data_IF_945351644265
#
_entry.id   IF_945351644265
#
_cell.length_a   1.000
_cell.length_b   1.000
_cell.length_c   1.000
_cell.angle_alpha   90.00
_cell.angle_beta   90.00
_cell.angle_gamma   90.00
#
_symmetry.space_group_name_H-M   'P 1'
#
loop_
_entity.id
_entity.type
_entity.pdbx_description
1 polymer ?
2 non-polymer ?
3 non-polymer ?
4 non-polymer ?
5 non-polymer ?
6 non-polymer ?
7 water ?
#
# COMPACT_ATOMS: atom_id res chain seq x y z
N UNK A 1 -11.68 17.43 6.05
CA UNK A 1 -11.98 18.48 5.09
C UNK A 1 -12.35 17.88 3.73
N UNK A 2 -11.50 17.01 3.19
CA UNK A 2 -11.70 16.43 1.84
C UNK A 2 -11.88 14.92 1.97
N UNK A 3 -13.12 14.47 1.82
CA UNK A 3 -13.50 13.07 1.99
C UNK A 3 -13.92 12.49 0.64
N UNK A 4 -13.65 11.19 0.47
CA UNK A 4 -14.11 10.48 -0.72
C UNK A 4 -15.59 10.19 -0.59
N UNK A 5 -16.31 10.42 -1.68
CA UNK A 5 -17.72 10.06 -1.72
C UNK A 5 -18.02 8.87 -2.63
N UNK A 6 -17.20 8.61 -3.65
CA UNK A 6 -17.41 7.44 -4.50
C UNK A 6 -16.15 7.11 -5.29
N UNK A 7 -16.15 5.89 -5.83
CA UNK A 7 -15.07 5.35 -6.64
C UNK A 7 -15.66 5.05 -8.01
N UNK A 8 -14.93 5.42 -9.07
CA UNK A 8 -15.40 5.24 -10.43
C UNK A 8 -15.09 3.85 -10.97
N UNK A 9 -15.42 3.67 -12.25
CA UNK A 9 -15.20 2.36 -12.87
C UNK A 9 -13.72 2.13 -13.14
N UNK A 10 -13.22 0.93 -12.92
CA UNK A 10 -11.80 0.68 -13.11
C UNK A 10 -11.42 0.54 -14.58
N UNK A 11 -10.14 0.81 -14.82
CA UNK A 11 -9.49 0.59 -16.10
C UNK A 11 -8.48 -0.52 -15.89
N UNK A 12 -8.51 -1.52 -16.77
CA UNK A 12 -7.54 -2.60 -16.73
C UNK A 12 -6.34 -2.23 -17.59
N UNK A 13 -5.17 -2.14 -16.97
CA UNK A 13 -3.95 -1.84 -17.69
C UNK A 13 -3.27 -3.09 -18.25
N UNK A 14 -3.29 -4.20 -17.50
CA UNK A 14 -2.58 -5.40 -17.93
C UNK A 14 -3.16 -6.58 -17.16
N UNK A 15 -3.10 -7.75 -17.77
CA UNK A 15 -3.40 -9.02 -17.10
C UNK A 15 -2.18 -9.92 -17.21
N UNK A 16 -1.80 -10.53 -16.08
CA UNK A 16 -0.68 -11.44 -16.02
C UNK A 16 -1.13 -12.68 -15.24
N UNK A 17 -0.28 -13.71 -15.25
CA UNK A 17 -0.60 -14.97 -14.60
C UNK A 17 -0.39 -14.95 -13.09
N UNK A 18 0.42 -14.05 -12.56
CA UNK A 18 0.72 -14.06 -11.14
C UNK A 18 -0.46 -13.47 -10.36
N UNK A 19 -1.06 -14.31 -9.50
CA UNK A 19 -2.27 -13.93 -8.80
C UNK A 19 -2.04 -12.72 -7.89
N UNK A 20 -0.91 -12.72 -7.17
CA UNK A 20 -0.57 -11.70 -6.20
C UNK A 20 0.68 -10.95 -6.62
N UNK A 21 0.64 -9.64 -6.42
CA UNK A 21 1.76 -8.79 -6.77
C UNK A 21 1.40 -7.36 -6.45
N UNK A 22 2.30 -6.45 -6.83
CA UNK A 22 2.08 -5.01 -6.77
C UNK A 22 2.61 -4.36 -8.03
N UNK A 23 1.97 -3.26 -8.43
CA UNK A 23 2.49 -2.34 -9.42
C UNK A 23 2.42 -0.94 -8.84
N UNK A 24 3.50 -0.18 -9.01
CA UNK A 24 3.70 1.08 -8.31
C UNK A 24 4.33 2.10 -9.24
N UNK A 25 3.79 3.32 -9.20
CA UNK A 25 4.40 4.48 -9.84
C UNK A 25 4.87 5.46 -8.77
N UNK A 26 5.79 6.31 -9.17
CA UNK A 26 6.24 7.40 -8.30
C UNK A 26 5.04 8.25 -7.86
N UNK A 27 5.09 8.70 -6.61
CA UNK A 27 4.05 9.53 -6.01
C UNK A 27 4.42 10.99 -5.92
N UNK A 28 5.72 11.32 -5.96
CA UNK A 28 6.15 12.69 -5.79
C UNK A 28 6.00 13.48 -7.09
N UNK A 29 6.20 14.79 -7.01
CA UNK A 29 6.15 15.68 -8.16
C UNK A 29 7.46 15.49 -8.95
N UNK A 30 7.54 14.44 -9.75
CA UNK A 30 8.74 14.18 -10.50
C UNK A 30 8.66 13.92 -12.04
N UNK A 31 7.50 13.86 -12.68
CA UNK A 31 7.38 13.47 -14.11
C UNK A 31 8.05 12.13 -14.46
N UNK A 32 8.00 11.17 -13.55
CA UNK A 32 8.62 9.85 -13.74
C UNK A 32 7.65 8.86 -14.41
N UNK A 33 8.05 8.23 -15.50
CA UNK A 33 7.21 7.27 -16.21
C UNK A 33 7.34 5.83 -15.67
N UNK A 34 8.30 5.57 -14.80
CA UNK A 34 8.63 4.20 -14.47
C UNK A 34 7.53 3.51 -13.66
N UNK A 35 7.45 2.20 -13.82
CA UNK A 35 6.53 1.35 -13.10
C UNK A 35 7.35 0.23 -12.48
N UNK A 36 7.16 0.00 -11.18
CA UNK A 36 7.86 -1.07 -10.47
C UNK A 36 6.87 -2.16 -10.10
N UNK A 37 7.29 -3.42 -10.28
CA UNK A 37 6.44 -4.57 -10.03
C UNK A 37 7.18 -5.58 -9.15
N UNK A 38 6.47 -6.13 -8.18
CA UNK A 38 6.87 -7.39 -7.57
C UNK A 38 5.74 -8.41 -7.73
N UNK A 39 6.12 -9.67 -7.68
CA UNK A 39 5.19 -10.78 -7.82
C UNK A 39 5.36 -11.73 -6.65
N UNK A 40 4.26 -12.36 -6.25
CA UNK A 40 4.24 -13.36 -5.21
C UNK A 40 4.43 -12.70 -3.84
N UNK A 41 4.45 -13.52 -2.79
CA UNK A 41 4.44 -12.99 -1.42
C UNK A 41 5.82 -12.74 -0.85
N UNK A 42 6.87 -13.22 -1.50
CA UNK A 42 8.24 -13.00 -1.03
C UNK A 42 9.15 -13.00 -2.23
N UNK A 43 10.30 -12.36 -2.07
CA UNK A 43 11.32 -12.37 -3.11
C UNK A 43 12.36 -11.33 -2.81
N UNK A 44 13.35 -11.25 -3.71
CA UNK A 44 14.41 -10.26 -3.55
C UNK A 44 14.61 -9.44 -4.82
N UNK A 45 13.72 -9.59 -5.79
CA UNK A 45 13.79 -8.86 -7.06
C UNK A 45 12.56 -8.02 -7.30
N UNK A 46 12.78 -6.89 -7.96
CA UNK A 46 11.74 -6.00 -8.47
C UNK A 46 11.95 -5.88 -9.97
N UNK A 47 10.85 -5.89 -10.74
CA UNK A 47 10.91 -5.59 -12.16
C UNK A 47 10.66 -4.09 -12.37
N UNK A 48 11.61 -3.42 -13.02
CA UNK A 48 11.47 -2.00 -13.34
C UNK A 48 11.14 -1.85 -14.82
N UNK A 49 10.00 -1.25 -15.09
CA UNK A 49 9.59 -0.93 -16.46
C UNK A 49 9.77 0.55 -16.73
N UNK A 50 10.34 0.87 -17.91
CA UNK A 50 10.62 2.25 -18.28
C UNK A 50 9.35 3.10 -18.24
N UNK A 51 8.25 2.55 -18.71
CA UNK A 51 7.01 3.32 -18.89
C UNK A 51 5.89 2.31 -19.16
N UNK A 52 4.69 2.82 -19.35
CA UNK A 52 3.56 1.91 -19.52
C UNK A 52 3.67 1.13 -20.83
N UNK A 53 4.12 1.72 -21.94
CA UNK A 53 4.35 0.87 -23.13
C UNK A 53 5.28 -0.30 -22.85
N UNK A 54 6.34 -0.07 -22.07
CA UNK A 54 7.26 -1.17 -21.76
C UNK A 54 6.60 -2.23 -20.91
N UNK A 55 5.74 -1.80 -19.97
CA UNK A 55 4.95 -2.76 -19.19
C UNK A 55 4.12 -3.65 -20.11
N UNK A 56 3.41 -3.05 -21.06
CA UNK A 56 2.57 -3.86 -21.93
C UNK A 56 3.42 -4.74 -22.83
N UNK A 57 4.66 -4.35 -23.10
CA UNK A 57 5.57 -5.09 -23.98
C UNK A 57 6.35 -6.16 -23.23
N UNK A 58 6.26 -6.21 -21.91
CA UNK A 58 7.00 -7.18 -21.12
C UNK A 58 8.49 -6.88 -20.99
N UNK A 59 8.90 -5.63 -21.20
CA UNK A 59 10.31 -5.25 -21.26
C UNK A 59 10.69 -4.56 -19.96
N UNK A 60 11.55 -5.21 -19.17
CA UNK A 60 11.90 -4.69 -17.86
C UNK A 60 13.35 -5.00 -17.57
N UNK A 61 13.86 -4.36 -16.51
CA UNK A 61 15.16 -4.67 -15.94
C UNK A 61 14.94 -5.12 -14.50
N UNK A 62 15.64 -6.17 -14.10
CA UNK A 62 15.55 -6.60 -12.73
C UNK A 62 16.39 -5.71 -11.81
N UNK A 63 15.82 -5.40 -10.66
CA UNK A 63 16.52 -4.74 -9.56
C UNK A 63 16.66 -5.76 -8.43
N UNK A 64 17.89 -6.03 -8.01
CA UNK A 64 18.13 -6.88 -6.85
C UNK A 64 18.12 -6.01 -5.59
N UNK A 65 17.28 -6.40 -4.61
CA UNK A 65 17.14 -5.66 -3.37
C UNK A 65 18.15 -6.10 -2.33
N UNK A 66 18.40 -5.28 -1.31
CA UNK A 66 19.34 -5.66 -0.25
C UNK A 66 18.80 -6.68 0.74
N UNK A 67 17.48 -6.77 0.86
CA UNK A 67 16.80 -7.67 1.80
C UNK A 67 15.55 -8.18 1.09
N UNK A 68 15.13 -9.40 1.42
CA UNK A 68 13.90 -9.94 0.87
C UNK A 68 12.69 -9.13 1.31
N UNK A 69 11.78 -8.89 0.39
CA UNK A 69 10.48 -8.33 0.72
C UNK A 69 9.52 -9.44 1.15
N UNK A 70 8.51 -9.05 1.92
CA UNK A 70 7.31 -9.85 2.11
C UNK A 70 6.11 -9.00 1.69
N UNK A 71 5.15 -9.64 1.04
CA UNK A 71 3.86 -9.02 0.84
C UNK A 71 3.78 -8.13 -0.39
N UNK A 72 2.70 -7.37 -0.40
CA UNK A 72 2.29 -6.56 -1.54
C UNK A 72 2.06 -5.11 -1.16
N UNK A 73 2.52 -4.67 0.00
CA UNK A 73 2.18 -3.35 0.52
C UNK A 73 3.25 -2.29 0.39
N UNK A 74 4.20 -2.46 -0.55
CA UNK A 74 5.26 -1.46 -0.70
C UNK A 74 4.76 -0.21 -1.39
N UNK A 75 5.54 0.86 -1.30
CA UNK A 75 5.23 2.13 -1.97
C UNK A 75 6.54 2.74 -2.44
N UNK A 76 6.44 3.63 -3.45
CA UNK A 76 7.58 4.40 -3.93
C UNK A 76 7.35 5.88 -3.62
N UNK A 77 8.34 6.52 -3.02
CA UNK A 77 8.27 7.95 -2.80
C UNK A 77 9.65 8.54 -3.01
N UNK A 78 9.74 9.52 -3.89
CA UNK A 78 10.97 10.26 -4.14
C UNK A 78 12.14 9.36 -4.50
N UNK A 79 11.88 8.42 -5.42
CA UNK A 79 12.89 7.52 -5.97
C UNK A 79 13.38 6.49 -4.97
N UNK A 80 12.62 6.23 -3.92
CA UNK A 80 12.92 5.17 -2.96
C UNK A 80 11.75 4.21 -2.85
N UNK A 81 12.07 2.92 -2.77
CA UNK A 81 11.09 1.88 -2.46
C UNK A 81 11.08 1.63 -0.96
N UNK A 82 9.88 1.71 -0.37
CA UNK A 82 9.67 1.44 1.03
C UNK A 82 8.94 0.10 1.13
N UNK A 83 9.51 -0.85 1.84
CA UNK A 83 8.95 -2.19 1.86
C UNK A 83 9.24 -2.92 3.17
N UNK A 84 8.49 -4.00 3.38
CA UNK A 84 8.63 -4.86 4.54
C UNK A 84 9.71 -5.92 4.32
N UNK A 85 10.73 -5.92 5.18
CA UNK A 85 11.74 -6.98 5.22
C UNK A 85 11.11 -8.24 5.81
N UNK A 86 10.94 -9.26 4.97
CA UNK A 86 10.20 -10.43 5.40
C UNK A 86 10.83 -11.10 6.62
N UNK A 87 9.96 -11.54 7.52
CA UNK A 87 10.35 -12.23 8.73
C UNK A 87 10.89 -11.34 9.83
N UNK A 88 10.74 -10.03 9.70
CA UNK A 88 11.21 -9.08 10.69
C UNK A 88 10.15 -8.02 10.89
N UNK A 89 10.30 -7.26 11.97
CA UNK A 89 9.50 -6.05 12.14
C UNK A 89 10.20 -4.82 11.58
N UNK A 90 10.98 -5.00 10.52
CA UNK A 90 11.79 -3.95 9.92
C UNK A 90 11.22 -3.54 8.56
N UNK A 91 11.13 -2.23 8.35
CA UNK A 91 10.84 -1.66 7.05
C UNK A 91 12.13 -1.12 6.45
N UNK A 92 12.25 -1.25 5.14
CA UNK A 92 13.43 -0.89 4.38
C UNK A 92 13.07 0.27 3.44
N UNK A 93 13.98 1.26 3.39
CA UNK A 93 13.98 2.31 2.37
C UNK A 93 15.16 2.06 1.44
N UNK A 94 14.89 1.79 0.17
CA UNK A 94 15.92 1.49 -0.82
C UNK A 94 15.89 2.57 -1.90
N UNK A 95 16.96 3.33 -2.02
CA UNK A 95 17.05 4.37 -3.05
C UNK A 95 17.46 3.74 -4.38
N UNK A 96 16.60 3.92 -5.39
CA UNK A 96 16.84 3.27 -6.69
C UNK A 96 18.11 3.77 -7.36
N UNK A 97 18.45 5.04 -7.18
CA UNK A 97 19.60 5.59 -7.91
C UNK A 97 20.93 5.20 -7.29
N UNK A 98 21.11 5.52 -6.02
CA UNK A 98 22.36 5.21 -5.35
C UNK A 98 22.44 3.76 -4.88
N UNK A 99 21.31 3.04 -4.87
CA UNK A 99 21.26 1.63 -4.46
C UNK A 99 21.71 1.42 -3.01
N UNK A 100 21.48 2.43 -2.18
CA UNK A 100 21.74 2.39 -0.74
C UNK A 100 20.44 2.11 -0.02
N UNK A 101 20.52 1.79 1.27
CA UNK A 101 19.29 1.55 2.02
C UNK A 101 19.42 1.91 3.50
N UNK A 102 18.26 2.16 4.10
CA UNK A 102 18.09 2.44 5.52
C UNK A 102 16.96 1.56 6.05
N UNK A 103 16.94 1.37 7.37
CA UNK A 103 15.98 0.48 8.01
C UNK A 103 15.32 1.16 9.20
N UNK A 104 14.10 0.73 9.49
CA UNK A 104 13.28 1.24 10.58
C UNK A 104 12.58 0.05 11.23
N UNK A 105 12.75 -0.11 12.54
CA UNK A 105 12.02 -1.14 13.28
C UNK A 105 10.78 -0.57 13.95
N UNK A 106 9.66 -1.27 13.80
CA UNK A 106 8.41 -1.01 14.54
C UNK A 106 8.23 -2.10 15.57
N UNK A 107 8.45 -1.78 16.84
CA UNK A 107 8.62 -2.81 17.87
C UNK A 107 7.34 -3.52 18.30
N UNK A 108 6.18 -2.87 18.18
CA UNK A 108 4.92 -3.43 18.67
C UNK A 108 3.98 -3.80 17.51
N UNK A 109 4.56 -4.29 16.43
CA UNK A 109 3.85 -4.67 15.22
C UNK A 109 3.91 -6.18 15.01
N UNK A 110 2.80 -6.75 14.57
CA UNK A 110 2.78 -8.14 14.13
C UNK A 110 3.55 -8.29 12.83
N UNK A 111 4.30 -9.38 12.71
CA UNK A 111 5.15 -9.54 11.54
C UNK A 111 5.43 -10.97 11.12
N UNK A 112 4.92 -11.98 11.80
CA UNK A 112 5.16 -13.37 11.42
C UNK A 112 4.03 -14.23 11.97
N UNK A 113 4.14 -15.53 11.73
CA UNK A 113 3.21 -16.51 12.26
C UNK A 113 1.79 -16.35 11.70
N UNK A 114 1.66 -15.78 10.51
CA UNK A 114 0.38 -15.60 9.84
C UNK A 114 -0.61 -14.79 10.66
N UNK A 115 -0.10 -13.91 11.53
CA UNK A 115 -0.94 -12.92 12.23
C UNK A 115 -0.88 -11.62 11.43
N UNK A 116 -1.70 -11.56 10.36
CA UNK A 116 -1.57 -10.54 9.35
C UNK A 116 -2.37 -9.29 9.73
N UNK A 117 -1.93 -8.16 9.19
CA UNK A 117 -2.81 -6.99 9.12
C UNK A 117 -3.98 -7.25 8.18
N UNK A 118 -3.68 -7.69 6.96
CA UNK A 118 -4.70 -8.06 5.98
C UNK A 118 -4.45 -9.50 5.56
N UNK A 119 -5.27 -10.40 6.09
CA UNK A 119 -5.13 -11.82 5.80
C UNK A 119 -5.33 -12.11 4.32
N UNK A 120 -6.21 -11.35 3.65
CA UNK A 120 -6.56 -11.67 2.27
C UNK A 120 -5.35 -11.61 1.35
N UNK A 121 -4.37 -10.76 1.67
CA UNK A 121 -3.16 -10.55 0.88
C UNK A 121 -1.87 -10.90 1.63
N UNK A 122 -1.99 -11.56 2.78
CA UNK A 122 -0.85 -11.91 3.63
C UNK A 122 0.01 -10.68 3.93
N UNK A 123 -0.65 -9.53 4.13
CA UNK A 123 0.06 -8.26 4.37
C UNK A 123 0.25 -8.11 5.87
N UNK A 124 1.50 -7.83 6.29
CA UNK A 124 1.79 -7.38 7.64
C UNK A 124 1.90 -5.87 7.73
N UNK A 125 2.49 -5.22 6.72
CA UNK A 125 2.71 -3.79 6.73
C UNK A 125 2.27 -3.22 5.39
N UNK A 126 1.43 -2.18 5.43
CA UNK A 126 1.01 -1.46 4.22
C UNK A 126 1.61 -0.07 4.30
N UNK A 127 2.64 0.17 3.48
CA UNK A 127 3.28 1.47 3.41
C UNK A 127 2.52 2.33 2.41
N UNK A 128 2.40 3.62 2.69
CA UNK A 128 1.56 4.48 1.85
C UNK A 128 2.06 5.90 1.93
N UNK A 129 1.76 6.68 0.88
CA UNK A 129 2.10 8.10 0.87
C UNK A 129 0.91 8.87 0.31
N UNK A 130 0.62 10.02 0.88
CA UNK A 130 -0.43 10.87 0.34
C UNK A 130 -0.09 12.32 0.61
N UNK A 131 -1.09 13.19 0.39
CA UNK A 131 -0.89 14.63 0.47
C UNK A 131 -0.48 15.07 1.86
N UNK A 132 -0.74 14.25 2.89
CA UNK A 132 -0.57 14.63 4.27
C UNK A 132 0.58 13.91 4.97
N UNK A 133 1.18 12.90 4.34
CA UNK A 133 2.29 12.25 5.00
C UNK A 133 2.76 10.99 4.31
N UNK A 134 3.78 10.43 4.93
CA UNK A 134 4.34 9.11 4.66
C UNK A 134 3.96 8.22 5.83
N UNK A 135 3.34 7.07 5.54
CA UNK A 135 2.59 6.32 6.54
C UNK A 135 2.93 4.82 6.50
N UNK A 136 2.82 4.17 7.66
CA UNK A 136 2.86 2.70 7.75
C UNK A 136 1.60 2.23 8.48
N UNK A 137 0.79 1.42 7.81
CA UNK A 137 -0.34 0.75 8.44
C UNK A 137 0.13 -0.63 8.88
N UNK A 138 -0.23 -0.99 10.10
CA UNK A 138 0.22 -2.26 10.68
C UNK A 138 -0.79 -2.68 11.73
N UNK A 139 -0.53 -3.83 12.36
CA UNK A 139 -1.40 -4.34 13.40
C UNK A 139 -0.64 -4.57 14.69
N UNK A 140 -1.32 -4.35 15.81
CA UNK A 140 -0.69 -4.35 17.12
C UNK A 140 -0.32 -5.75 17.60
N UNK A 141 0.94 -5.91 17.99
CA UNK A 141 1.33 -7.12 18.70
C UNK A 141 1.12 -7.01 20.21
N UNK A 142 0.60 -5.89 20.72
CA UNK A 142 0.15 -5.83 22.11
C UNK A 142 -1.16 -6.55 22.28
N UNK A 143 -2.15 -6.22 21.45
CA UNK A 143 -3.46 -6.88 21.55
C UNK A 143 -3.74 -7.87 20.43
N UNK A 144 -2.87 -8.00 19.43
CA UNK A 144 -3.11 -8.94 18.36
C UNK A 144 -4.23 -8.56 17.41
N UNK A 145 -4.70 -7.30 17.44
CA UNK A 145 -5.93 -6.97 16.74
C UNK A 145 -5.92 -5.57 16.15
N UNK A 146 -5.59 -4.56 16.95
CA UNK A 146 -5.86 -3.18 16.54
C UNK A 146 -5.03 -2.73 15.35
N UNK A 147 -5.69 -2.04 14.41
CA UNK A 147 -4.98 -1.42 13.30
C UNK A 147 -4.36 -0.11 13.79
N UNK A 148 -3.06 0.02 13.60
CA UNK A 148 -2.28 1.17 13.98
C UNK A 148 -1.70 1.80 12.71
N UNK A 149 -1.45 3.10 12.78
CA UNK A 149 -0.78 3.79 11.69
C UNK A 149 0.34 4.64 12.25
N UNK A 150 1.53 4.51 11.69
CA UNK A 150 2.66 5.34 12.04
C UNK A 150 2.83 6.45 11.00
N UNK A 151 2.94 7.69 11.48
CA UNK A 151 3.28 8.84 10.65
C UNK A 151 4.79 8.98 10.69
N UNK A 152 5.45 9.00 9.56
CA UNK A 152 6.89 9.13 9.53
C UNK A 152 7.39 10.52 9.18
N UNK A 153 8.59 10.82 9.60
CA UNK A 153 9.34 11.95 9.07
C UNK A 153 10.22 11.38 7.96
N UNK A 154 9.90 11.73 6.69
CA UNK A 154 10.68 11.22 5.58
C UNK A 154 12.16 11.59 5.64
N UNK A 155 12.53 12.68 6.32
CA UNK A 155 13.93 13.12 6.34
C UNK A 155 14.82 12.19 7.18
N UNK A 156 14.24 11.52 8.18
CA UNK A 156 14.99 10.65 9.09
C UNK A 156 14.51 9.21 9.08
N UNK A 157 13.53 8.86 8.25
CA UNK A 157 12.93 7.53 8.21
C UNK A 157 12.65 7.01 9.63
N UNK A 158 11.90 7.83 10.39
CA UNK A 158 11.57 7.49 11.76
C UNK A 158 10.13 7.89 12.05
N UNK A 159 9.54 7.29 13.08
CA UNK A 159 8.15 7.54 13.44
C UNK A 159 8.04 8.79 14.29
N UNK A 160 7.10 9.68 13.94
CA UNK A 160 6.82 10.86 14.75
C UNK A 160 5.46 10.82 15.45
N UNK A 161 4.55 9.96 15.05
CA UNK A 161 3.26 9.83 15.72
C UNK A 161 2.76 8.41 15.49
N UNK A 162 2.29 7.79 16.55
CA UNK A 162 1.61 6.51 16.49
C UNK A 162 0.11 6.78 16.68
N UNK A 163 -0.68 6.37 15.70
CA UNK A 163 -2.13 6.55 15.72
C UNK A 163 -2.79 5.18 15.91
N UNK A 164 -3.63 5.04 16.94
CA UNK A 164 -4.39 3.81 17.19
C UNK A 164 -5.79 4.06 16.62
N UNK A 165 -6.14 3.35 15.54
CA UNK A 165 -7.49 3.50 14.99
C UNK A 165 -8.52 2.81 15.87
N UNK A 166 -8.10 1.85 16.69
CA UNK A 166 -8.92 0.99 17.54
C UNK A 166 -9.78 0.01 16.72
N UNK A 167 -9.65 -0.01 15.42
CA UNK A 167 -10.45 -0.88 14.57
C UNK A 167 -9.80 -2.26 14.46
N UNK A 168 -10.55 -3.33 14.62
CA UNK A 168 -9.95 -4.68 14.61
C UNK A 168 -9.61 -5.14 13.20
N UNK A 169 -8.40 -5.69 13.04
CA UNK A 169 -7.97 -6.16 11.74
C UNK A 169 -8.88 -7.26 11.20
N UNK A 170 -9.56 -8.00 12.08
CA UNK A 170 -10.46 -9.04 11.63
C UNK A 170 -11.58 -8.51 10.73
N UNK A 171 -11.87 -7.22 10.81
CA UNK A 171 -12.92 -6.59 10.02
C UNK A 171 -12.39 -5.96 8.74
N UNK A 172 -11.09 -5.98 8.50
CA UNK A 172 -10.45 -5.29 7.40
C UNK A 172 -10.08 -6.24 6.27
N UNK A 173 -10.49 -5.89 5.05
CA UNK A 173 -9.97 -6.57 3.88
C UNK A 173 -8.64 -5.99 3.44
N UNK A 174 -8.59 -4.67 3.31
CA UNK A 174 -7.44 -3.91 2.86
C UNK A 174 -7.68 -2.45 3.25
N UNK A 175 -6.85 -1.54 2.77
CA UNK A 175 -6.98 -0.14 3.11
C UNK A 175 -6.14 0.72 2.17
N UNK A 176 -6.46 2.01 2.16
CA UNK A 176 -5.65 3.01 1.51
C UNK A 176 -5.80 4.31 2.30
N UNK A 177 -4.94 5.28 1.99
CA UNK A 177 -4.94 6.58 2.67
C UNK A 177 -4.98 7.66 1.60
N UNK A 178 -5.88 8.63 1.76
CA UNK A 178 -5.98 9.74 0.83
C UNK A 178 -6.35 11.01 1.59
N UNK A 179 -5.65 12.11 1.30
CA UNK A 179 -5.88 13.41 1.96
C UNK A 179 -5.98 13.27 3.47
N UNK A 180 -5.09 12.46 4.04
CA UNK A 180 -5.00 12.28 5.47
C UNK A 180 -6.02 11.36 6.09
N UNK A 181 -6.85 10.70 5.30
CA UNK A 181 -7.93 9.84 5.79
C UNK A 181 -7.60 8.40 5.43
N UNK A 182 -7.60 7.53 6.44
CA UNK A 182 -7.53 6.08 6.24
C UNK A 182 -8.92 5.55 5.88
N UNK A 183 -8.98 4.75 4.82
CA UNK A 183 -10.19 4.09 4.38
C UNK A 183 -9.94 2.59 4.40
N UNK A 184 -10.83 1.84 5.06
CA UNK A 184 -10.65 0.41 5.25
C UNK A 184 -11.82 -0.32 4.59
N UNK A 185 -11.51 -1.35 3.83
CA UNK A 185 -12.55 -2.13 3.17
C UNK A 185 -13.08 -3.23 4.06
N UNK A 186 -14.26 -3.74 3.69
CA UNK A 186 -14.83 -4.92 4.34
C UNK A 186 -14.02 -6.15 3.99
N UNK A 187 -14.32 -7.27 4.67
CA UNK A 187 -13.50 -8.46 4.48
C UNK A 187 -13.58 -9.04 3.09
N UNK A 188 -14.61 -8.72 2.32
CA UNK A 188 -14.70 -9.17 0.94
C UNK A 188 -14.06 -8.20 -0.03
N UNK A 189 -13.49 -7.10 0.44
CA UNK A 189 -12.82 -6.12 -0.41
C UNK A 189 -13.76 -5.54 -1.48
N UNK A 190 -15.03 -5.32 -1.13
CA UNK A 190 -16.01 -4.77 -2.07
C UNK A 190 -16.45 -3.36 -1.74
N UNK A 191 -16.45 -2.98 -0.47
CA UNK A 191 -16.93 -1.68 -0.02
C UNK A 191 -15.95 -1.12 1.00
N UNK A 192 -15.88 0.20 1.07
CA UNK A 192 -15.23 0.87 2.17
C UNK A 192 -16.26 1.07 3.26
N UNK A 193 -15.96 0.59 4.48
CA UNK A 193 -16.94 0.62 5.56
C UNK A 193 -16.41 1.24 6.85
N UNK A 194 -15.19 1.74 6.85
CA UNK A 194 -14.59 2.37 8.02
C UNK A 194 -13.62 3.43 7.51
N UNK A 195 -13.57 4.57 8.19
CA UNK A 195 -12.57 5.58 7.90
C UNK A 195 -12.10 6.25 9.19
N UNK A 196 -10.90 6.84 9.12
CA UNK A 196 -10.27 7.46 10.28
C UNK A 196 -9.46 8.66 9.82
N UNK A 197 -9.72 9.81 10.44
CA UNK A 197 -8.97 11.04 10.25
C UNK A 197 -7.68 10.90 11.06
N UNK A 198 -6.57 10.62 10.36
CA UNK A 198 -5.33 10.24 11.02
C UNK A 198 -4.78 11.36 11.88
N UNK A 199 -4.66 12.57 11.32
CA UNK A 199 -4.07 13.66 12.08
C UNK A 199 -5.03 14.26 13.08
N UNK A 200 -6.34 14.14 12.87
CA UNK A 200 -7.32 14.57 13.84
C UNK A 200 -7.59 13.60 14.96
N UNK A 201 -7.16 12.35 14.80
CA UNK A 201 -7.30 11.36 15.86
C UNK A 201 -8.70 10.85 16.11
N UNK A 202 -9.57 10.81 15.09
CA UNK A 202 -10.94 10.38 15.31
C UNK A 202 -11.48 9.62 14.12
N UNK A 203 -12.34 8.65 14.43
CA UNK A 203 -13.09 7.94 13.39
C UNK A 203 -14.06 8.88 12.71
N UNK A 204 -14.29 8.64 11.42
CA UNK A 204 -15.28 9.37 10.66
C UNK A 204 -16.08 8.38 9.83
N UNK A 205 -17.36 8.68 9.65
CA UNK A 205 -18.24 7.78 8.95
C UNK A 205 -17.85 7.67 7.48
N UNK A 206 -17.83 6.44 6.99
CA UNK A 206 -17.62 6.19 5.57
C UNK A 206 -18.29 4.89 5.20
N UNK A 207 -19.05 4.90 4.13
CA UNK A 207 -19.70 3.69 3.67
C UNK A 207 -20.01 3.89 2.18
N UNK A 208 -19.15 3.33 1.32
CA UNK A 208 -19.30 3.51 -0.11
C UNK A 208 -18.71 2.32 -0.84
N UNK A 209 -19.21 2.10 -2.05
CA UNK A 209 -18.79 0.95 -2.82
C UNK A 209 -17.42 1.18 -3.42
N UNK A 210 -16.63 0.11 -3.46
CA UNK A 210 -15.33 0.13 -4.05
C UNK A 210 -15.29 -0.54 -5.42
N UNK A 211 -15.75 -1.78 -5.48
CA UNK A 211 -15.75 -2.50 -6.74
C UNK A 211 -16.78 -3.61 -6.73
N UNK A 212 -17.14 -4.07 -7.91
CA UNK A 212 -18.07 -5.18 -8.04
C UNK A 212 -17.39 -6.53 -8.21
N UNK A 213 -16.17 -6.55 -8.65
CA UNK A 213 -15.47 -7.81 -8.82
C UNK A 213 -15.24 -8.50 -7.48
N UNK A 214 -15.27 -9.82 -7.53
CA UNK A 214 -14.96 -10.67 -6.39
C UNK A 214 -13.58 -11.29 -6.44
N UNK A 215 -12.81 -11.04 -7.50
CA UNK A 215 -11.44 -11.54 -7.60
C UNK A 215 -10.65 -11.15 -6.36
N UNK A 216 -9.73 -12.03 -5.96
CA UNK A 216 -8.89 -11.74 -4.81
C UNK A 216 -8.10 -10.46 -5.02
N UNK A 217 -8.02 -9.64 -3.99
CA UNK A 217 -7.37 -8.33 -4.04
C UNK A 217 -6.02 -8.44 -3.33
N UNK A 218 -4.94 -8.29 -4.09
CA UNK A 218 -3.59 -8.38 -3.54
C UNK A 218 -3.07 -7.07 -2.99
N UNK A 219 -3.42 -5.96 -3.64
CA UNK A 219 -2.83 -4.65 -3.35
C UNK A 219 -3.90 -3.61 -3.64
N UNK A 220 -3.96 -2.58 -2.80
CA UNK A 220 -4.82 -1.43 -3.01
C UNK A 220 -4.11 -0.20 -2.49
N UNK A 221 -3.90 0.82 -3.34
CA UNK A 221 -3.09 1.96 -2.95
C UNK A 221 -3.53 3.21 -3.68
N UNK A 222 -3.65 4.30 -2.95
CA UNK A 222 -3.92 5.60 -3.53
C UNK A 222 -2.60 6.27 -3.92
N UNK A 223 -2.55 6.82 -5.13
CA UNK A 223 -1.40 7.62 -5.55
C UNK A 223 -1.82 9.08 -5.70
N UNK A 224 -1.19 9.94 -4.91
CA UNK A 224 -1.55 11.36 -4.91
C UNK A 224 -1.16 12.06 -6.20
N UNK A 225 -0.28 11.48 -7.00
CA UNK A 225 0.13 12.10 -8.25
C UNK A 225 -1.05 12.27 -9.19
N UNK A 226 -1.90 11.24 -9.29
CA UNK A 226 -3.04 11.26 -10.20
C UNK A 226 -4.36 11.03 -9.50
N UNK A 227 -4.38 10.94 -8.18
CA UNK A 227 -5.59 10.78 -7.39
C UNK A 227 -6.39 9.55 -7.80
N UNK A 228 -5.70 8.50 -8.25
CA UNK A 228 -6.31 7.23 -8.58
C UNK A 228 -5.93 6.17 -7.57
N UNK A 229 -6.79 5.16 -7.46
CA UNK A 229 -6.47 3.95 -6.72
C UNK A 229 -5.85 2.94 -7.67
N UNK A 230 -4.71 2.39 -7.29
CA UNK A 230 -4.02 1.33 -8.01
C UNK A 230 -4.32 0.01 -7.30
N UNK A 231 -4.57 -1.04 -8.07
CA UNK A 231 -4.81 -2.35 -7.46
C UNK A 231 -4.23 -3.45 -8.31
N UNK A 232 -4.11 -4.62 -7.68
CA UNK A 232 -3.71 -5.87 -8.30
C UNK A 232 -4.74 -6.90 -7.84
N UNK A 233 -5.53 -7.40 -8.79
CA UNK A 233 -6.68 -8.25 -8.50
C UNK A 233 -6.56 -9.52 -9.33
N UNK A 234 -6.16 -10.61 -8.68
CA UNK A 234 -6.04 -11.90 -9.35
C UNK A 234 -5.29 -11.76 -10.69
N UNK A 235 -4.16 -11.07 -10.65
CA UNK A 235 -3.37 -10.89 -11.84
C UNK A 235 -3.78 -9.74 -12.74
N UNK A 236 -4.82 -8.99 -12.39
CA UNK A 236 -5.27 -7.86 -13.19
C UNK A 236 -4.78 -6.56 -12.53
N UNK A 237 -3.99 -5.79 -13.28
CA UNK A 237 -3.46 -4.51 -12.81
C UNK A 237 -4.47 -3.43 -13.20
N UNK A 238 -5.10 -2.80 -12.20
CA UNK A 238 -6.24 -1.92 -12.42
C UNK A 238 -5.98 -0.56 -11.79
N UNK A 239 -6.69 0.45 -12.31
CA UNK A 239 -6.72 1.81 -11.79
C UNK A 239 -8.17 2.26 -11.65
N UNK A 240 -8.50 2.93 -10.54
CA UNK A 240 -9.84 3.49 -10.34
C UNK A 240 -9.77 4.99 -10.10
N UNK A 241 -10.66 5.77 -10.71
CA UNK A 241 -10.80 7.18 -10.32
C UNK A 241 -11.49 7.32 -8.98
N UNK A 242 -11.19 8.41 -8.28
CA UNK A 242 -11.87 8.67 -7.02
C UNK A 242 -12.49 10.06 -7.06
N UNK A 243 -13.67 10.17 -6.45
CA UNK A 243 -14.42 11.41 -6.40
C UNK A 243 -14.40 11.93 -4.97
N UNK A 244 -13.88 13.14 -4.80
CA UNK A 244 -13.81 13.80 -3.50
C UNK A 244 -14.97 14.78 -3.34
N UNK A 245 -15.28 15.07 -2.11
CA UNK A 245 -16.25 16.08 -1.73
C UNK A 245 -15.58 17.02 -0.74
X LIG B 1 -3.64 -1.25 0.79
X LIG C 1 -19.76 -3.90 -4.72
X LIG D 1 5.52 -8.93 -14.97
X LIG E 1 -12.35 -10.01 -2.99
X LIG F 1 -4.80 0.38 20.89
X LIG F 1 -3.88 0.01 22.04
X LIG F 1 -4.28 -1.37 22.61
X LIG F 1 -5.76 -1.39 22.95
X LIG F 1 -6.57 -0.93 21.74
X LIG F 1 -8.06 -0.85 21.99
X LIG F 1 -1.87 -0.89 20.92
X LIG F 1 -0.41 -0.66 20.65
X LIG F 1 -2.48 0.04 21.67
X LIG F 1 -3.49 -1.70 23.76
X LIG F 1 -6.17 -2.69 23.34
X LIG F 1 -6.14 0.38 21.34
X LIG F 1 -8.38 0.07 23.03
X LIG F 1 -2.46 -1.86 20.49
X LIG F 1 -4.01 0.65 22.75
X LIG F 1 -4.11 -2.05 21.92
X LIG F 1 -5.92 -0.76 23.70
X LIG F 1 -6.41 -1.55 21.01
X LIG F 1 -8.39 -1.73 22.24
X LIG F 1 -8.50 -0.56 21.17
X LIG F 1 -0.06 -1.40 20.11
X LIG F 1 0.08 -0.63 21.51
X LIG F 1 -0.29 0.18 20.18
X LIG F 1 -1.97 0.74 21.97
X LIG F 1 -3.71 -2.53 24.03
X LIG F 1 -6.06 -3.25 22.65
X LIG F 1 -7.88 0.81 22.94
X LIG G 1 14.02 13.68 -2.37
X LIG G 1 14.04 14.65 -1.20
X LIG G 1 15.00 15.80 -1.48
X LIG G 1 16.38 15.26 -1.85
X LIG G 1 16.28 14.20 -2.96
X LIG G 1 17.59 13.50 -3.22
X LIG G 1 11.95 15.77 -1.83
X LIG G 1 10.59 16.21 -1.37
X LIG G 1 12.70 15.15 -0.91
X LIG G 1 15.10 16.63 -0.34
X LIG G 1 17.19 16.32 -2.32
X LIG G 1 15.33 13.17 -2.57
X LIG G 1 17.83 12.45 -2.30
X LIG G 1 12.35 15.98 -2.97
X LIG G 1 14.37 14.17 -0.41
X LIG G 1 14.66 16.32 -2.23
X LIG G 1 16.79 14.86 -1.06
X LIG G 1 15.97 14.63 -3.77
X LIG G 1 18.32 14.15 -3.16
X LIG G 1 17.57 13.13 -4.13
X LIG G 1 10.12 16.66 -2.10
X LIG G 1 10.69 16.83 -0.62
X LIG G 1 10.08 15.43 -1.08
X LIG G 1 12.36 15.02 -0.09
X LIG G 1 15.56 17.36 -0.55
X LIG G 1 18.04 16.18 -2.08
X LIG G 1 17.06 12.18 -1.96
X LIG H 1 7.31 -5.47 -28.06
X LIG H 1 8.73 -5.02 -28.35
X LIG H 1 9.11 -5.42 -29.77
X LIG H 1 8.92 -6.91 -29.95
X LIG H 1 7.52 -7.35 -29.53
X LIG H 1 7.34 -8.86 -29.52
X LIG H 1 9.96 -3.01 -27.58
X LIG H 1 11.05 -3.93 -27.12
X LIG H 1 8.89 -3.58 -28.16
X LIG H 1 10.46 -5.05 -30.02
X LIG H 1 9.12 -7.27 -31.31
X LIG H 1 7.22 -6.90 -28.20
X LIG H 1 8.60 -9.53 -29.47
X LIG H 1 10.04 -1.78 -27.44
X LIG H 1 9.34 -5.48 -27.73
X LIG H 1 8.52 -4.94 -30.40
X LIG H 1 9.58 -7.39 -29.40
X LIG H 1 6.87 -6.96 -30.14
X LIG H 1 6.88 -9.13 -30.33
X LIG H 1 6.81 -9.11 -28.74
X LIG H 1 11.77 -3.41 -26.72
X LIG H 1 11.39 -4.43 -27.88
X LIG H 1 10.70 -4.55 -26.46
X LIG H 1 8.22 -3.04 -28.44
X LIG H 1 10.64 -5.18 -30.89
X LIG H 1 9.27 -8.15 -31.38
X LIG H 1 8.47 -10.39 -29.35
X LIG I 1 4.65 16.41 -15.72
X LIG I 1 5.80 15.90 -14.89
X LIG I 1 3.58 16.96 -14.81
X LIG I 1 4.09 15.27 -16.53
X LIG I 1 5.14 17.50 -16.64
X LIG J 1 -7.81 -12.17 10.48
X LIG J 1 -6.71 -11.23 10.39
X LIG J 1 -8.45 -12.12 11.86
X LIG J 1 -7.60 -11.43 12.78
X LIG J 1 -7.44 -13.17 10.29
X LIG J 1 -8.55 -11.92 9.72
X LIG J 1 -6.32 -11.28 9.51
X LIG J 1 -8.63 -13.14 12.22
X LIG J 1 -9.41 -11.61 11.80
X LIG J 1 -8.01 -11.41 13.65
X LIG K 1 3.84 -15.89 5.75
X LIG K 1 2.80 -15.22 5.06
X LIG K 1 4.19 -15.27 7.10
X LIG K 1 5.29 -15.97 7.72
X LIG K 1 3.55 -16.92 5.91
X LIG K 1 4.74 -15.89 5.13
X LIG K 1 2.64 -15.66 4.21
X LIG K 1 3.31 -15.32 7.75
X LIG K 1 4.45 -14.22 6.96
X LIG K 1 5.49 -15.56 8.57
X LIG L 1 -5.02 -14.19 13.62
X LIG M 1 -11.80 -13.95 12.89
#
# INVERSE_FOLDING_TARGET
ESMITSIGNPVQVLKVTETFGTWIRESANKSDDRIWVTEHFSGIMVKEFKDQPSLLNGSYTFIHLPYYFHGCGHVVYNNSLYYHKGGSNTLVRFEFGQETSQTLKLENALYFDRKYLFANSKTYFNLAVDEKGLWIIYASSVDGSSILVAQLDERTFSVVQHVNTTYPKSKAGNAFIARGILYVTDTKDMRVTFAFDLLGGKQINANFDLRTSQSVLAMLAYNMRDQHLYSWEDGHLMLYPVQFLSTTLNQ
NA NA
NA NA
NA NA
NA NA
NAG C1 C2 C3 C4 C5 C6 C7 C8 N2 O3 O4 O5 O6 O7 H2 H3 H4 H5 H61 H62 H81 H82 H83 HN2 HO3 HO4 HO6
NAG C1 C2 C3 C4 C5 C6 C7 C8 N2 O3 O4 O5 O6 O7 H2 H3 H4 H5 H61 H62 H81 H82 H83 HN2 HO3 HO4 HO6
NAG C1 C2 C3 C4 C5 C6 C7 C8 N2 O3 O4 O5 O6 O7 H2 H3 H4 H5 H61 H62 H81 H82 H83 HN2 HO3 HO4 HO6
PO4 P O1 O2 O3 O4
EDO C1 O1 C2 O2 H11 H12 HO1 H21 H22 HO2
EDO C1 O1 C2 O2 H11 H12 HO1 H21 H22 HO2
CA CA
CA CA
#
